data_IF_374643093715
#
_entry.id   IF_374643093715
#
_cell.length_a   1.000
_cell.length_b   1.000
_cell.length_c   1.000
_cell.angle_alpha   90.00
_cell.angle_beta   90.00
_cell.angle_gamma   90.00
#
_symmetry.space_group_name_H-M   'P 1'
#
loop_
_entity.id
_entity.type
_entity.pdbx_description
1 polymer ?
#
# COMPACT_ATOMS: atom_id res chain seq x y z
N UNK A 1 46.43 -39.30 -7.22
CA UNK A 1 46.73 -38.70 -8.52
C UNK A 1 45.29 -38.32 -9.17
N UNK A 2 44.98 -37.01 -8.93
CA UNK A 2 44.18 -36.33 -9.56
C UNK A 2 42.45 -36.91 -9.71
N UNK A 3 41.49 -36.71 -9.82
CA UNK A 3 40.27 -36.49 -9.85
C UNK A 3 39.45 -34.89 -10.20
N UNK A 4 40.64 -34.26 -10.21
CA UNK A 4 39.98 -32.44 -9.85
C UNK A 4 39.38 -32.07 -11.38
N UNK A 5 39.81 -32.78 -12.23
CA UNK A 5 39.59 -32.11 -13.90
C UNK A 5 38.26 -32.30 -13.93
N UNK A 6 37.17 -33.49 -13.45
CA UNK A 6 35.77 -33.43 -14.12
C UNK A 6 35.09 -32.54 -13.31
N UNK A 7 35.04 -32.57 -11.78
CA UNK A 7 34.55 -31.70 -11.48
C UNK A 7 34.85 -29.97 -11.47
N UNK A 8 35.55 -30.03 -12.08
CA UNK A 8 36.45 -27.93 -12.72
C UNK A 8 35.24 -27.69 -13.90
N UNK A 9 35.59 -28.99 -14.52
CA UNK A 9 34.51 -29.28 -15.52
C UNK A 9 33.20 -28.95 -15.36
N UNK A 10 32.26 -29.76 -14.54
CA UNK A 10 31.18 -29.56 -14.38
C UNK A 10 30.98 -27.71 -13.37
N UNK A 11 31.79 -27.32 -12.76
CA UNK A 11 31.48 -26.12 -12.10
C UNK A 11 31.57 -25.06 -13.22
N UNK A 12 32.85 -24.97 -14.15
CA UNK A 12 32.60 -24.65 -15.28
C UNK A 12 31.48 -24.13 -15.80
N UNK A 13 30.66 -25.63 -16.60
CA UNK A 13 29.21 -25.58 -16.99
C UNK A 13 28.14 -25.00 -16.66
N UNK A 14 28.28 -25.43 -15.08
CA UNK A 14 27.30 -24.33 -14.27
C UNK A 14 27.27 -23.17 -14.16
N UNK A 15 28.51 -22.39 -14.02
CA UNK A 15 28.67 -21.47 -14.06
C UNK A 15 28.40 -20.44 -15.53
N UNK A 16 28.96 -20.91 -16.67
CA UNK A 16 28.25 -20.86 -18.03
C UNK A 16 26.40 -20.77 -18.27
N UNK A 17 25.85 -21.65 -17.74
CA UNK A 17 24.76 -21.68 -17.33
C UNK A 17 23.67 -20.50 -16.25
N UNK A 18 24.35 -20.16 -15.30
CA UNK A 18 23.96 -19.05 -14.41
C UNK A 18 24.62 -18.09 -15.09
N UNK A 19 24.97 -18.11 -15.77
CA UNK A 19 25.41 -16.35 -16.70
C UNK A 19 24.48 -16.23 -17.39
N UNK A 20 24.50 -17.22 -17.82
CA UNK A 20 23.36 -16.85 -19.64
C UNK A 20 21.90 -16.57 -18.34
N UNK A 21 21.55 -16.96 -17.40
CA UNK A 21 20.55 -16.99 -16.36
C UNK A 21 20.34 -15.31 -16.20
N UNK A 22 21.31 -15.03 -15.71
CA UNK A 22 21.41 -13.64 -15.01
C UNK A 22 21.49 -12.48 -16.25
N UNK A 23 22.06 -13.10 -17.13
CA UNK A 23 21.91 -12.08 -18.23
C UNK A 23 20.68 -12.15 -18.78
N UNK A 24 19.91 -12.84 -19.01
CA UNK A 24 18.06 -12.97 -19.31
C UNK A 24 17.45 -12.42 -18.05
N UNK A 25 17.49 -12.22 -16.99
CA UNK A 25 16.79 -11.53 -15.93
C UNK A 25 17.14 -10.41 -15.68
N UNK A 26 18.28 -10.01 -16.01
CA UNK A 26 19.08 -8.57 -16.11
C UNK A 26 18.27 -7.82 -17.19
N UNK A 27 18.17 -8.19 -18.26
CA UNK A 27 17.24 -7.96 -19.70
C UNK A 27 15.83 -7.52 -19.33
N UNK A 28 14.96 -8.67 -18.51
CA UNK A 28 13.98 -8.61 -18.23
C UNK A 28 13.59 -7.66 -16.85
N UNK A 29 14.35 -7.28 -15.98
CA UNK A 29 14.45 -6.28 -15.01
C UNK A 29 14.39 -4.72 -15.60
N UNK A 30 15.28 -4.50 -16.26
CA UNK A 30 15.30 -3.36 -17.02
C UNK A 30 14.11 -3.14 -18.15
N UNK A 31 13.36 -4.04 -18.75
CA UNK A 31 12.47 -4.07 -19.39
C UNK A 31 10.62 -3.81 -18.63
N UNK A 32 10.76 -4.77 -17.45
CA UNK A 32 9.98 -4.00 -16.01
C UNK A 32 10.09 -2.47 -15.56
N UNK A 33 11.34 -2.44 -15.76
CA UNK A 33 11.71 -1.22 -15.22
C UNK A 33 11.06 0.47 -16.09
N UNK A 34 11.56 -0.02 -17.22
CA UNK A 34 11.14 0.92 -18.34
C UNK A 34 9.67 0.99 -18.29
N UNK A 35 8.91 -0.13 -18.68
CA UNK A 35 7.09 -0.28 -18.42
C UNK A 35 6.67 0.43 -16.89
N UNK A 36 7.40 0.22 -15.74
CA UNK A 36 6.99 0.72 -14.64
C UNK A 36 7.43 2.33 -14.77
N UNK A 37 8.46 2.70 -14.88
CA UNK A 37 8.60 4.35 -15.08
C UNK A 37 7.72 4.87 -16.40
N UNK A 38 7.54 4.37 -17.49
CA UNK A 38 6.46 4.64 -17.95
C UNK A 38 5.30 4.60 -17.57
N UNK A 39 4.50 3.73 -16.13
CA UNK A 39 3.25 3.86 -15.68
C UNK A 39 3.29 5.08 -14.59
N UNK A 40 4.85 5.28 -14.04
CA UNK A 40 4.66 6.27 -13.30
C UNK A 40 4.72 7.99 -14.01
N UNK A 41 5.41 7.88 -14.70
CA UNK A 41 5.30 9.09 -15.63
C UNK A 41 3.57 9.60 -16.03
N UNK A 42 3.23 8.17 -16.77
CA UNK A 42 2.03 8.64 -17.18
C UNK A 42 1.04 8.92 -15.72
N UNK A 43 1.27 8.20 -14.46
CA UNK A 43 0.50 8.73 -13.63
C UNK A 43 1.18 9.73 -13.15
N UNK A 44 2.28 10.62 -13.30
CA UNK A 44 2.48 11.66 -12.89
C UNK A 44 1.82 13.31 -13.42
N UNK A 45 2.01 12.99 -15.33
CA UNK A 45 1.70 13.96 -16.14
C UNK A 45 0.00 13.85 -16.35
N UNK A 46 -0.46 13.06 -15.52
CA UNK A 46 -2.18 12.98 -15.01
C UNK A 46 -2.44 13.50 -13.66
N UNK A 47 -1.51 13.44 -12.47
CA UNK A 47 -1.46 14.00 -11.45
C UNK A 47 -1.39 15.99 -11.91
N UNK A 48 -0.61 16.27 -12.98
CA UNK A 48 0.01 17.73 -12.80
C UNK A 48 -1.12 18.45 -13.68
N UNK A 49 -1.45 17.84 -14.24
CA UNK A 49 -2.63 19.09 -15.04
C UNK A 49 -4.66 18.89 -14.61
N UNK A 50 -3.98 18.51 -13.42
CA UNK A 50 -5.23 19.14 -12.38
C UNK A 50 -5.05 19.82 -11.27
N UNK A 51 -5.64 21.30 -10.91
CA UNK A 51 -5.55 21.65 -9.33
C UNK A 51 -6.27 20.26 -8.53
N UNK A 52 -5.34 19.72 -7.61
CA UNK A 52 -5.77 19.20 -6.65
C UNK A 52 -7.05 19.23 -6.22
N UNK A 53 -8.56 19.05 -6.65
CA UNK A 53 -9.58 17.88 -6.08
C UNK A 53 -9.02 17.15 -5.92
N UNK A 54 -8.15 16.71 -5.08
CA UNK A 54 -8.77 15.70 -3.99
C UNK A 54 -9.99 14.85 -4.03
N UNK A 55 -10.69 14.33 -4.47
CA UNK A 55 -11.49 13.64 -5.18
C UNK A 55 -11.82 13.55 -3.32
N UNK A 56 -12.72 14.27 -2.69
CA UNK A 56 -12.93 14.16 -1.19
C UNK A 56 -13.75 12.80 -0.96
N UNK A 57 -12.72 11.77 -0.65
CA UNK A 57 -13.06 10.34 -0.11
C UNK A 57 -13.69 11.16 1.53
N UNK A 58 -15.05 11.18 1.78
CA UNK A 58 -15.23 11.58 2.72
C UNK A 58 -14.37 11.16 4.19
N UNK A 59 -13.30 12.03 4.82
CA UNK A 59 -12.76 11.94 5.78
C UNK A 59 -13.52 12.02 7.02
N UNK A 60 -13.37 11.01 7.44
CA UNK A 60 -14.38 10.54 8.84
C UNK A 60 -13.88 10.63 9.64
N UNK A 61 -13.76 12.27 10.60
CA UNK A 61 -12.76 11.98 12.07
C UNK A 61 -13.28 11.29 12.84
N UNK A 62 -12.40 10.58 13.48
CA UNK A 62 -13.04 9.68 13.89
C UNK A 62 -12.56 10.19 15.66
N UNK A 63 -13.40 10.58 16.87
CA UNK A 63 -12.73 10.74 18.03
C UNK A 63 -12.63 10.18 19.10
N UNK A 64 -11.75 9.69 19.28
CA UNK A 64 -11.44 8.85 20.99
C UNK A 64 -11.30 9.13 22.00
N UNK A 65 -12.16 8.92 23.21
CA UNK A 65 -12.15 8.91 24.35
C UNK A 65 -11.15 9.60 25.40
N UNK A 66 -10.05 9.19 24.70
CA UNK A 66 -8.81 9.89 24.99
C UNK A 66 -8.36 11.26 24.69
N UNK A 67 -9.24 11.85 24.01
CA UNK A 67 -8.80 13.17 23.34
C UNK A 67 -8.52 13.30 21.84
N UNK A 68 -7.77 12.10 21.78
CA UNK A 68 -6.91 11.68 20.27
C UNK A 68 -8.09 11.54 18.87
N UNK A 69 -7.48 12.58 17.95
CA UNK A 69 -8.73 12.83 16.72
C UNK A 69 -7.92 12.11 15.70
N UNK A 70 -8.85 11.34 14.99
CA UNK A 70 -7.84 10.69 13.87
C UNK A 70 -8.64 10.66 12.47
N UNK A 71 -8.09 11.18 11.04
CA UNK A 71 -9.16 10.80 10.09
C UNK A 71 -8.35 9.76 8.87
N UNK A 72 -9.91 9.13 9.02
CA UNK A 72 -10.09 8.35 7.95
C UNK A 72 -10.86 7.83 6.88
N UNK A 73 -10.48 7.38 5.88
CA UNK A 73 -10.84 8.01 4.62
C UNK A 73 -11.72 6.50 4.31
N UNK A 74 -10.75 4.97 4.08
CA UNK A 74 -11.55 4.06 4.28
C UNK A 74 -11.73 3.35 5.81
N UNK A 75 -13.19 2.71 5.91
CA UNK A 75 -13.27 2.09 7.01
C UNK A 75 -14.76 1.61 7.38
N UNK A 76 -14.34 0.08 8.16
CA UNK A 76 -15.75 -0.63 8.33
C UNK A 76 -15.91 -1.01 9.52
N UNK A 77 -17.34 -0.80 10.43
CA UNK A 77 -17.87 -0.90 11.46
C UNK A 77 -18.49 -2.22 11.45
N UNK A 78 -17.41 -2.96 12.28
CA UNK A 78 -17.46 -4.96 12.41
C UNK A 78 -17.46 -4.76 14.01
N UNK A 79 -19.35 -5.36 14.18
CA UNK A 79 -19.34 -5.37 15.47
C UNK A 79 -19.49 -4.14 16.27
N UNK A 80 -18.55 -4.49 17.09
CA UNK A 80 -18.00 -3.44 18.20
C UNK A 80 -16.28 -3.23 17.51
N UNK A 81 -15.98 -2.94 16.58
CA UNK A 81 -14.84 -2.63 16.49
C UNK A 81 -14.65 -2.06 14.77
N UNK A 82 -14.11 -0.66 15.02
CA UNK A 82 -13.70 0.08 13.80
C UNK A 82 -12.53 -0.23 13.09
N UNK A 83 -12.84 -0.89 11.72
CA UNK A 83 -11.14 -0.54 10.83
C UNK A 83 -11.08 -0.21 9.86
N UNK A 84 -9.78 0.20 10.06
CA UNK A 84 -9.46 1.69 9.30
C UNK A 84 -8.58 0.77 8.19
N UNK A 85 -8.87 0.82 6.84
CA UNK A 85 -8.32 0.34 5.89
C UNK A 85 -7.51 1.47 5.52
N UNK A 86 -5.52 1.06 5.62
CA UNK A 86 -4.75 1.76 4.32
C UNK A 86 -4.08 0.92 3.61
N UNK A 87 -3.28 1.61 2.39
CA UNK A 87 -2.91 1.04 1.08
C UNK A 87 -1.98 -0.23 1.94
N UNK A 88 -1.09 -0.28 2.87
CA UNK A 88 -0.24 -1.15 3.40
C UNK A 88 -0.97 -1.71 4.79
N UNK A 89 -2.09 -1.45 5.16
CA UNK A 89 -1.96 -2.51 6.71
C UNK A 89 -4.00 -1.68 7.38
N UNK A 90 -4.40 -2.77 7.74
CA UNK A 90 -5.71 -2.45 8.40
C UNK A 90 -5.42 -2.10 9.62
N UNK A 91 -6.09 -1.34 10.41
CA UNK A 91 -6.14 -0.77 11.76
C UNK A 91 -7.13 -1.23 12.65
N UNK A 92 -6.84 -1.88 13.83
CA UNK A 92 -8.57 -1.76 14.69
C UNK A 92 -8.64 -1.26 15.80
N UNK A 93 -9.50 -0.33 15.72
CA UNK A 93 -10.19 0.76 16.51
C UNK A 93 -11.34 -0.08 17.39
N UNK A 94 -10.91 -0.15 18.95
CA UNK A 94 -12.15 -0.92 19.69
C UNK A 94 -13.48 0.81 19.72
N UNK A 95 -14.80 0.30 19.45
CA UNK A 95 -15.88 1.27 19.46
C UNK A 95 -16.21 2.12 21.10
N UNK A 96 -15.76 0.97 21.69
CA UNK A 96 -15.39 1.34 23.05
C UNK A 96 -14.65 2.73 23.70
N UNK A 97 -13.36 2.64 22.61
CA UNK A 97 -12.56 3.68 22.96
C UNK A 97 -13.05 4.98 22.22
N UNK A 98 -14.17 4.77 21.23
CA UNK A 98 -14.47 5.88 20.55
C UNK A 98 -15.58 6.69 21.09
N UNK A 99 -15.43 8.15 21.25
CA UNK A 99 -16.33 9.14 21.53
C UNK A 99 -17.12 8.89 20.17
N UNK A 100 -18.26 8.28 20.40
CA UNK A 100 -19.38 8.26 19.25
C UNK A 100 -20.26 9.60 19.00
N UNK A 101 -20.53 10.24 19.92
CA UNK A 101 -21.10 11.46 20.23
C UNK A 101 -20.49 12.62 19.60
N UNK A 102 -19.09 12.61 19.81
CA UNK A 102 -18.20 13.45 19.38
C UNK A 102 -17.79 13.30 18.05
N UNK A 103 -17.65 12.29 17.64
CA UNK A 103 -17.58 11.82 15.85
C UNK A 103 -18.37 11.87 15.34
N UNK A 104 -19.81 11.55 15.91
CA UNK A 104 -21.10 11.93 14.30
C UNK A 104 -20.96 13.65 14.62
N UNK A 105 -20.97 14.15 16.02
CA UNK A 105 -21.02 15.68 15.65
C UNK A 105 -19.92 16.36 14.90
N UNK A 106 -18.28 16.16 15.01
CA UNK A 106 -17.63 16.38 13.97
C UNK A 106 -17.89 16.18 12.57
N UNK A 107 -18.80 14.82 12.45
CA UNK A 107 -19.00 14.34 10.90
C UNK A 107 -19.70 14.72 10.23
N UNK A 108 -21.18 14.93 11.16
CA UNK A 108 -22.27 15.51 10.26
C UNK A 108 -22.00 17.05 10.44
N UNK A 109 -20.92 18.08 10.94
CA UNK A 109 -20.50 19.43 10.59
C UNK A 109 -19.77 19.13 9.40
N UNK A 110 -19.21 18.35 8.95
CA UNK A 110 -18.85 18.02 7.85
C UNK A 110 -19.42 17.35 6.19
N UNK A 111 -20.94 17.26 7.05
CA UNK A 111 -21.63 16.67 5.75
C UNK A 111 -21.47 15.00 5.74
N UNK A 112 -21.21 14.18 6.65
CA UNK A 112 -20.32 12.90 6.84
C UNK A 112 -21.42 12.43 7.85
N UNK A 113 -22.51 11.03 7.41
CA UNK A 113 -23.05 10.33 8.42
C UNK A 113 -22.48 9.03 9.16
N UNK A 114 -22.13 9.33 10.62
CA UNK A 114 -21.61 8.10 10.92
C UNK A 114 -22.89 7.58 11.97
N UNK A 115 -23.07 6.28 11.33
CA UNK A 115 -23.46 4.93 11.63
C UNK A 115 -23.12 4.50 12.46
N UNK A 116 -23.65 3.76 13.30
CA UNK A 116 -23.50 1.80 13.95
C UNK A 116 -24.09 1.41 13.62
N UNK A 117 -24.52 -0.09 13.06
CA UNK A 117 -25.08 -0.70 12.48
C UNK A 117 -26.36 -1.33 13.94
#
# INVERSE_FOLDING_TARGET
NYPVSEQASSIVHQRSYLAGEVERLTDEVERLREGQERWKESVQFQTQARPSVAEKTPTTTLVCRSGHWSEVQNYAIVGQTLWEFTEHRARKIPVSDLDVAATKKVNAERGIEFRLP
#
